data_IF_787755779511
#
_entry.id   IF_787755779511
#
_cell.length_a   1.000
_cell.length_b   1.000
_cell.length_c   1.000
_cell.angle_alpha   90.00
_cell.angle_beta   90.00
_cell.angle_gamma   90.00
#
_symmetry.space_group_name_H-M   'P 1'
#
loop_
_entity.id
_entity.type
_entity.pdbx_description
1 polymer ?
#
# COMPACT_ATOMS: atom_id res chain seq x y z
N UNK A 1 23.55 -30.78 71.91
CA UNK A 1 23.68 -31.56 70.77
C UNK A 1 22.34 -30.36 70.04
N UNK A 2 23.30 -29.34 69.21
CA UNK A 2 22.36 -27.68 68.55
C UNK A 2 22.16 -28.38 67.20
N UNK A 3 21.14 -28.20 66.85
CA UNK A 3 20.73 -28.47 65.26
C UNK A 3 20.57 -26.92 64.76
N UNK A 4 21.34 -26.74 63.92
CA UNK A 4 21.83 -25.64 63.10
C UNK A 4 20.40 -25.55 61.78
N UNK A 5 19.49 -25.25 61.63
CA UNK A 5 18.67 -25.10 60.45
C UNK A 5 19.65 -24.14 59.52
N UNK A 6 19.76 -24.47 58.27
CA UNK A 6 20.29 -23.76 57.43
C UNK A 6 19.38 -23.90 56.27
N UNK A 7 19.24 -21.98 56.39
CA UNK A 7 17.62 -21.58 55.33
C UNK A 7 18.60 -21.55 54.13
N UNK A 8 17.76 -22.08 53.09
CA UNK A 8 18.26 -21.72 51.84
C UNK A 8 17.51 -21.01 51.10
N UNK A 9 17.66 -19.94 51.26
CA UNK A 9 17.34 -19.04 49.84
C UNK A 9 17.18 -19.07 48.67
N UNK A 10 16.06 -19.24 47.64
CA UNK A 10 15.75 -19.64 46.78
C UNK A 10 15.55 -18.50 45.70
N UNK A 11 16.78 -17.57 45.14
CA UNK A 11 16.29 -16.06 43.90
C UNK A 11 15.66 -16.63 43.07
N UNK A 12 14.32 -16.67 42.96
CA UNK A 12 13.72 -16.76 41.54
C UNK A 12 14.20 -15.30 40.84
N UNK A 13 14.99 -15.36 40.13
CA UNK A 13 15.49 -14.81 39.06
C UNK A 13 13.93 -14.30 37.91
N UNK A 14 12.69 -13.66 38.24
CA UNK A 14 11.49 -13.39 37.11
C UNK A 14 12.87 -12.82 35.52
N UNK A 15 12.49 -13.58 34.58
CA UNK A 15 13.30 -13.23 33.57
C UNK A 15 11.67 -12.74 33.06
N UNK A 16 11.73 -11.33 32.73
CA UNK A 16 10.86 -10.22 32.51
C UNK A 16 11.18 -11.02 30.65
N UNK A 17 9.89 -10.82 29.75
CA UNK A 17 10.26 -11.38 28.29
C UNK A 17 10.66 -9.83 27.88
N UNK A 18 11.86 -9.30 26.92
CA UNK A 18 12.35 -9.00 26.29
C UNK A 18 10.91 -8.64 25.04
N UNK A 19 10.34 -7.77 25.01
CA UNK A 19 8.89 -7.28 23.41
C UNK A 19 10.37 -7.05 22.79
N UNK A 20 10.64 -8.03 22.07
CA UNK A 20 11.97 -7.21 20.54
C UNK A 20 11.04 -6.89 20.04
N UNK A 21 11.04 -5.33 20.26
CA UNK A 21 10.21 -4.31 18.82
C UNK A 21 10.76 -4.58 17.92
N UNK A 22 10.01 -5.31 16.44
CA UNK A 22 10.75 -5.65 15.49
C UNK A 22 11.75 -4.46 14.78
N UNK A 23 12.47 -4.56 14.36
CA UNK A 23 13.45 -3.37 14.24
C UNK A 23 13.07 -3.27 12.73
N UNK A 24 12.46 -1.96 12.13
CA UNK A 24 12.44 -1.49 11.29
C UNK A 24 14.00 -2.29 10.06
N UNK A 25 13.50 -2.61 9.00
CA UNK A 25 14.65 -3.40 8.17
C UNK A 25 14.79 -2.06 7.42
N UNK A 26 14.41 -0.55 7.13
CA UNK A 26 14.91 0.29 6.85
C UNK A 26 14.32 1.61 7.70
N UNK A 27 15.63 2.26 8.49
CA UNK A 27 15.62 3.17 9.04
C UNK A 27 15.28 4.67 8.38
N UNK A 28 14.63 5.61 8.47
CA UNK A 28 15.23 7.15 7.93
C UNK A 28 16.77 6.94 7.87
N UNK A 29 17.16 8.02 6.51
CA UNK A 29 18.27 7.99 6.27
C UNK A 29 18.67 9.18 7.20
N UNK A 30 19.96 9.48 7.42
CA UNK A 30 20.18 11.26 7.71
C UNK A 30 19.85 11.97 6.82
N UNK A 31 19.79 13.22 6.83
CA UNK A 31 19.48 13.90 5.99
C UNK A 31 20.64 14.75 5.77
N UNK A 32 21.68 15.12 6.74
CA UNK A 32 22.67 15.66 6.60
C UNK A 32 23.83 14.63 5.86
N UNK A 33 23.41 13.47 5.39
CA UNK A 33 24.03 12.11 5.25
C UNK A 33 23.88 11.75 3.75
N UNK A 34 22.86 12.46 3.24
CA UNK A 34 22.59 11.84 1.73
C UNK A 34 22.96 12.28 0.39
N UNK A 35 23.34 11.47 -0.17
CA UNK A 35 24.19 11.31 -1.46
C UNK A 35 23.20 12.75 -2.58
N UNK A 36 23.94 13.07 -3.49
CA UNK A 36 23.49 14.02 -4.33
C UNK A 36 22.19 13.52 -4.72
N UNK A 37 22.38 12.00 -5.42
CA UNK A 37 20.63 11.64 -6.16
C UNK A 37 19.74 11.47 -4.99
N UNK A 38 20.18 10.88 -3.63
CA UNK A 38 18.86 10.63 -2.67
C UNK A 38 18.36 12.46 -2.66
N UNK A 39 19.57 13.40 -2.17
CA UNK A 39 18.94 14.48 -2.20
C UNK A 39 17.47 15.28 -3.58
N UNK A 40 18.52 15.27 -4.70
CA UNK A 40 17.25 15.18 -5.49
C UNK A 40 16.29 14.69 -6.05
N UNK A 41 16.35 13.51 -5.23
CA UNK A 41 14.87 12.61 -5.12
C UNK A 41 13.87 13.09 -4.05
N UNK A 42 14.50 13.37 -3.08
CA UNK A 42 13.81 14.05 -1.62
C UNK A 42 13.35 15.07 -2.78
N UNK A 43 13.67 16.72 -3.35
CA UNK A 43 13.60 17.34 -3.93
C UNK A 43 12.28 17.00 -4.53
N UNK A 44 12.86 16.12 -5.46
CA UNK A 44 11.28 15.87 -6.50
C UNK A 44 9.94 15.58 -5.83
N UNK A 45 10.17 14.87 -4.87
CA UNK A 45 8.68 14.39 -4.21
C UNK A 45 8.24 15.38 -3.19
N UNK A 46 9.27 16.47 -3.39
CA UNK A 46 8.52 17.93 -2.60
C UNK A 46 8.08 18.75 -4.20
N UNK A 47 7.87 18.61 -5.25
CA UNK A 47 7.07 19.97 -5.65
C UNK A 47 5.73 18.60 -5.93
N UNK A 48 4.73 19.66 -6.76
CA UNK A 48 3.19 19.66 -7.19
C UNK A 48 3.82 18.75 -8.39
N UNK A 49 2.81 17.58 -8.75
CA UNK A 49 1.82 17.57 -7.67
C UNK A 49 1.83 16.99 -6.47
N UNK A 50 2.34 16.16 -6.10
CA UNK A 50 2.98 15.58 -4.82
C UNK A 50 2.97 16.02 -3.68
N UNK A 51 3.76 17.17 -3.38
CA UNK A 51 4.19 18.19 -2.05
C UNK A 51 4.36 16.98 -1.07
N UNK A 52 5.31 15.90 -1.14
CA UNK A 52 5.64 15.01 0.11
C UNK A 52 6.88 15.81 0.66
N UNK A 53 7.14 16.28 1.70
CA UNK A 53 7.68 16.71 3.35
C UNK A 53 8.23 15.86 3.93
N UNK A 54 7.43 14.23 3.38
CA UNK A 54 7.72 13.32 4.60
C UNK A 54 8.04 12.14 4.73
N UNK A 55 8.86 12.14 2.84
CA UNK A 55 9.30 10.74 2.12
C UNK A 55 10.51 10.33 2.74
N UNK A 56 10.87 10.99 3.75
CA UNK A 56 12.55 10.72 4.74
C UNK A 56 12.27 9.97 5.67
N UNK A 57 11.09 9.62 6.03
CA UNK A 57 10.51 9.08 7.48
C UNK A 57 9.60 7.93 6.76
N UNK A 58 8.74 8.08 5.67
CA UNK A 58 7.75 7.25 5.49
C UNK A 58 7.95 6.06 4.02
N UNK A 59 7.39 4.87 4.53
CA UNK A 59 7.40 4.57 3.21
C UNK A 59 6.47 4.35 2.31
N UNK A 60 6.46 4.02 1.15
CA UNK A 60 7.66 3.67 0.42
C UNK A 60 8.86 4.50 -0.05
N UNK A 61 8.60 5.43 0.08
CA UNK A 61 9.94 6.28 -0.41
C UNK A 61 11.15 6.38 0.63
N UNK A 62 11.54 6.09 1.39
CA UNK A 62 12.46 5.70 2.43
C UNK A 62 13.33 4.74 2.05
N UNK A 63 12.52 3.88 1.49
CA UNK A 63 13.12 2.54 1.28
C UNK A 63 13.58 2.67 -0.26
N UNK A 64 13.02 3.16 -1.10
CA UNK A 64 13.20 3.40 -2.21
C UNK A 64 14.75 3.90 -2.54
N UNK A 65 14.86 5.49 -1.65
CA UNK A 65 16.37 5.96 -1.32
C UNK A 65 17.58 5.23 -1.41
N UNK A 66 17.10 3.98 -0.88
CA UNK A 66 18.66 2.54 -1.01
C UNK A 66 18.93 2.42 -2.21
N UNK A 67 17.69 2.96 -3.57
CA UNK A 67 18.15 2.92 -4.94
C UNK A 67 17.41 4.24 -5.83
N UNK A 68 18.12 5.36 -5.75
CA UNK A 68 17.58 6.72 -6.13
C UNK A 68 17.69 6.42 -7.40
N UNK A 69 18.42 5.95 -8.53
CA UNK A 69 17.87 5.92 -9.73
C UNK A 69 16.73 5.13 -10.00
N UNK A 70 16.38 4.16 -9.55
CA UNK A 70 15.42 3.21 -9.78
C UNK A 70 14.16 4.44 -9.10
N UNK A 71 13.97 4.94 -7.69
CA UNK A 71 13.03 5.53 -7.14
C UNK A 71 12.98 7.07 -7.99
N UNK A 72 13.82 7.37 -8.82
CA UNK A 72 13.23 8.94 -9.99
C UNK A 72 12.45 8.20 -11.23
N UNK A 73 12.70 7.02 -11.78
CA UNK A 73 12.32 6.11 -12.63
C UNK A 73 10.88 5.67 -11.87
N UNK A 74 10.63 5.16 -10.92
CA UNK A 74 9.41 4.95 -10.16
C UNK A 74 7.98 5.93 -10.00
N UNK A 75 9.04 7.12 -9.53
CA UNK A 75 8.49 8.33 -9.24
C UNK A 75 7.85 8.68 -10.55
N UNK A 76 8.71 8.53 -12.12
CA UNK A 76 7.75 9.04 -12.81
C UNK A 76 6.47 8.58 -13.52
N UNK A 77 6.70 7.08 -13.70
CA UNK A 77 5.51 6.06 -13.69
C UNK A 77 4.26 5.79 -12.84
N UNK A 78 4.28 6.38 -11.01
CA UNK A 78 3.74 7.08 -10.14
C UNK A 78 3.17 8.28 -10.27
N UNK A 79 3.54 9.23 -10.82
CA UNK A 79 3.34 10.20 -11.35
C UNK A 79 2.43 10.49 -12.66
N UNK A 80 2.75 9.59 -13.98
CA UNK A 80 1.88 9.30 -14.71
C UNK A 80 0.49 8.94 -14.15
N UNK A 81 0.40 7.31 -13.82
CA UNK A 81 -0.66 6.66 -13.36
C UNK A 81 -1.58 7.35 -12.39
N UNK A 82 -1.10 8.29 -11.57
CA UNK A 82 -1.98 8.77 -10.70
C UNK A 82 -2.64 10.12 -11.18
N UNK A 83 -2.01 10.81 -11.98
CA UNK A 83 -2.55 12.38 -12.32
C UNK A 83 -2.45 12.52 -14.00
N UNK A 84 -1.56 11.70 -14.90
CA UNK A 84 -1.19 12.05 -16.23
C UNK A 84 -2.15 11.35 -17.15
N UNK A 85 -2.82 10.02 -16.69
CA UNK A 85 -3.67 9.33 -17.74
C UNK A 85 -4.89 9.78 -17.98
N UNK A 86 -5.56 10.82 -17.32
CA UNK A 86 -6.78 11.44 -18.06
C UNK A 86 -7.83 10.18 -17.38
N UNK A 87 -7.45 8.92 -16.96
CA UNK A 87 -8.86 8.51 -16.26
C UNK A 87 -9.43 9.25 -14.63
N UNK A 88 -11.13 9.01 -14.54
CA UNK A 88 -11.30 9.40 -13.59
C UNK A 88 -10.85 9.27 -12.57
N UNK A 89 -10.49 10.50 -11.37
CA UNK A 89 -9.23 9.82 -10.70
C UNK A 89 -9.90 8.55 -9.71
N UNK A 90 -11.52 8.74 -9.10
CA UNK A 90 -12.18 7.85 -8.60
C UNK A 90 -11.40 6.44 -8.63
N UNK A 91 -11.58 5.67 -10.57
CA UNK A 91 -11.30 4.76 -11.11
C UNK A 91 -9.82 4.47 -10.30
N UNK A 92 -8.65 5.82 -10.83
CA UNK A 92 -7.37 5.08 -10.33
C UNK A 92 -7.53 4.61 -9.44
N UNK A 93 -7.83 5.29 -8.02
CA UNK A 93 -8.25 5.40 -6.64
C UNK A 93 -8.65 3.70 -6.16
N UNK A 94 -9.33 3.18 -6.91
CA UNK A 94 -10.20 2.20 -7.27
C UNK A 94 -9.33 0.90 -7.34
N UNK A 95 -8.36 0.80 -8.53
CA UNK A 95 -7.64 0.25 -8.84
C UNK A 95 -6.48 -0.05 -8.16
N UNK A 96 -5.96 1.08 -7.46
CA UNK A 96 -5.27 0.59 -6.09
C UNK A 96 -5.97 0.42 -5.10
N UNK A 97 -6.77 0.34 -4.65
CA UNK A 97 -7.50 -0.01 -3.95
C UNK A 97 -7.53 -1.71 -3.59
N UNK A 98 -7.85 -2.17 -5.00
CA UNK A 98 -8.19 -3.87 -5.48
C UNK A 98 -6.76 -3.90 -5.42
N UNK A 99 -5.86 -3.74 -5.89
CA UNK A 99 -4.33 -3.91 -5.91
C UNK A 99 -3.98 -3.85 -4.27
N UNK A 100 -4.65 -2.87 -2.75
CA UNK A 100 -4.38 -2.67 -1.81
C UNK A 100 -4.78 -4.34 -0.99
N UNK A 101 -5.88 -4.75 -1.67
CA UNK A 101 -6.36 -6.03 -1.05
C UNK A 101 -6.25 -7.00 -1.23
N UNK A 102 -5.70 -6.83 -2.77
CA UNK A 102 -4.78 -8.53 -3.21
C UNK A 102 -3.73 -8.67 -1.96
N UNK A 103 -2.89 -7.53 -1.97
CA UNK A 103 -1.51 -7.68 -1.19
C UNK A 103 -2.39 -7.98 0.48
N UNK A 104 -3.55 -7.49 1.10
CA UNK A 104 -3.41 -7.21 2.40
C UNK A 104 -2.98 -5.68 2.89
N UNK A 105 -2.61 -4.78 2.19
CA UNK A 105 -1.84 -3.92 2.47
C UNK A 105 -2.56 -2.67 3.08
N UNK A 106 -2.47 -2.98 4.32
CA UNK A 106 -2.80 -1.69 4.97
C UNK A 106 -2.70 -0.20 4.66
N UNK A 107 -1.14 -0.33 4.77
CA UNK A 107 -0.28 1.16 3.85
C UNK A 107 -1.01 1.83 3.13
N UNK A 108 -0.95 1.13 2.19
CA UNK A 108 -1.78 1.73 0.85
C UNK A 108 -2.90 1.40 1.02
N UNK A 109 -3.63 1.17 1.45
CA UNK A 109 -5.70 1.08 1.46
C UNK A 109 -5.98 2.58 2.25
N UNK A 110 -5.06 3.11 3.31
CA UNK A 110 -5.66 3.33 4.30
C UNK A 110 -6.04 5.35 3.45
N UNK A 111 -4.58 5.09 2.38
CA UNK A 111 -4.86 6.69 2.04
C UNK A 111 -5.62 6.72 0.80
N UNK A 112 -5.65 5.61 -0.13
CA UNK A 112 -6.13 5.46 -1.18
C UNK A 112 -7.82 5.13 -1.19
N UNK A 113 -8.35 4.95 0.15
CA UNK A 113 -9.14 4.68 0.55
C UNK A 113 -10.33 6.14 0.78
N UNK A 114 -9.54 7.23 1.34
CA UNK A 114 -9.89 8.45 1.69
C UNK A 114 -9.52 9.37 0.46
N UNK A 115 -9.08 9.21 -0.40
CA UNK A 115 -8.75 9.58 -1.65
C UNK A 115 -9.60 9.12 -2.71
N UNK A 116 -10.24 7.90 -2.98
CA UNK A 116 -11.29 7.49 -3.45
C UNK A 116 -12.82 8.37 -3.15
N UNK A 117 -12.88 8.00 -2.02
CA UNK A 117 -14.34 8.75 -1.22
C UNK A 117 -14.12 10.00 -1.57
N UNK A 118 -13.75 10.79 -1.52
CA UNK A 118 -13.04 12.20 -1.95
C UNK A 118 -13.30 12.69 -3.53
N UNK A 119 -12.92 11.29 -4.41
CA UNK A 119 -13.44 11.88 -5.50
C UNK A 119 -14.55 10.94 -5.95
N UNK A 120 -15.35 10.56 -5.24
CA UNK A 120 -16.91 10.56 -5.32
C UNK A 120 -17.08 8.77 -5.47
N UNK A 121 -15.88 7.76 -5.00
CA UNK A 121 -16.10 6.76 -4.68
C UNK A 121 -17.35 6.59 -3.41
N UNK A 122 -18.21 5.72 -3.52
CA UNK A 122 -19.56 4.80 -2.09
C UNK A 122 -18.78 4.72 -1.06
N UNK A 123 -18.70 5.02 -0.07
CA UNK A 123 -17.68 4.24 0.92
C UNK A 123 -18.00 3.21 1.14
N UNK A 124 -19.54 2.48 0.89
CA UNK A 124 -19.87 1.12 1.14
C UNK A 124 -18.92 0.41 0.31
N UNK A 125 -19.01 0.88 -1.04
CA UNK A 125 -18.27 0.02 -1.85
C UNK A 125 -16.58 -0.81 -1.24
N UNK A 126 -15.74 0.74 -1.04
CA UNK A 126 -14.67 0.55 0.48
C UNK A 126 -14.58 -0.78 1.17
N UNK A 127 -15.75 -0.42 2.10
CA UNK A 127 -15.67 -1.42 3.29
C UNK A 127 -16.53 -2.30 2.93
N UNK A 128 -17.28 -2.63 1.64
CA UNK A 128 -17.21 -4.21 1.19
C UNK A 128 -15.88 -4.50 0.66
N UNK A 129 -15.07 -4.11 0.24
CA UNK A 129 -13.89 -4.40 -0.49
C UNK A 129 -12.93 -5.06 0.81
N UNK A 130 -12.75 -4.15 1.75
CA UNK A 130 -12.26 -3.92 3.19
C UNK A 130 -12.82 -4.90 3.94
N UNK A 131 -13.58 -5.77 3.88
CA UNK A 131 -14.60 -7.02 4.21
C UNK A 131 -14.12 -7.88 3.29
N UNK A 132 -13.60 -8.19 2.10
CA UNK A 132 -13.45 -9.57 0.99
C UNK A 132 -14.50 -9.58 0.90
N UNK A 133 -15.73 -8.54 0.45
CA UNK A 133 -16.84 -9.19 -0.05
C UNK A 133 -16.81 -8.20 -1.64
N UNK A 134 -17.84 -8.61 -2.26
CA UNK A 134 -18.15 -8.27 -3.50
C UNK A 134 -18.88 -7.25 -3.01
N UNK A 135 -18.68 -5.73 -4.00
CA UNK A 135 -19.57 -4.15 -3.84
C UNK A 135 -20.66 -4.29 -3.94
N UNK A 136 -21.81 -3.93 -3.86
CA UNK A 136 -23.00 -3.79 -4.48
C UNK A 136 -23.27 -2.66 -4.49
N UNK A 137 -22.85 -1.69 -4.54
CA UNK A 137 -23.02 -0.29 -4.81
C UNK A 137 -21.97 0.78 -6.16
N UNK A 138 -21.39 0.00 -6.47
CA UNK A 138 -20.72 -0.12 -8.00
C UNK A 138 -21.47 0.86 -8.74
N UNK A 139 -20.84 2.09 -9.57
CA UNK A 139 -21.46 2.50 -10.75
C UNK A 139 -21.05 1.38 -11.71
N UNK A 140 -21.46 1.61 -13.19
CA UNK A 140 -20.97 0.87 -13.89
C UNK A 140 -19.50 0.57 -14.56
N UNK A 141 -18.89 1.76 -14.68
CA UNK A 141 -17.47 1.86 -14.64
C UNK A 141 -16.67 1.33 -13.37
N UNK A 142 -17.17 0.94 -12.84
CA UNK A 142 -16.64 0.61 -11.29
C UNK A 142 -16.58 -0.74 -11.41
N UNK A 143 -17.59 -1.24 -11.49
CA UNK A 143 -18.21 -2.61 -11.83
C UNK A 143 -17.22 -3.21 -12.61
N UNK A 144 -16.72 -2.42 -14.01
CA UNK A 144 -15.89 -3.44 -15.21
C UNK A 144 -14.45 -3.33 -14.38
N UNK A 145 -13.82 -2.51 -13.81
CA UNK A 145 -12.69 -2.35 -13.63
C UNK A 145 -12.96 -3.13 -12.28
N UNK A 146 -13.54 -3.51 -11.59
CA UNK A 146 -13.35 -4.68 -10.52
C UNK A 146 -13.47 -5.58 -10.90
N UNK A 147 -14.20 -6.10 -12.10
CA UNK A 147 -14.59 -7.41 -12.40
C UNK A 147 -12.75 -8.18 -12.87
N UNK A 148 -12.46 -6.93 -14.01
CA UNK A 148 -11.40 -7.27 -14.61
C UNK A 148 -10.10 -7.33 -13.88
N UNK A 149 -9.87 -6.36 -12.65
CA UNK A 149 -8.66 -6.52 -11.53
C UNK A 149 -8.92 -7.52 -10.67
N UNK A 150 -10.47 -8.12 -10.07
CA UNK A 150 -10.36 -9.50 -9.65
C UNK A 150 -10.05 -10.80 -10.38
N UNK A 151 -10.57 -10.63 -11.66
CA UNK A 151 -10.73 -11.55 -12.30
C UNK A 151 -8.92 -12.03 -12.47
N UNK A 152 -8.12 -11.09 -13.14
CA UNK A 152 -6.51 -11.45 -13.53
C UNK A 152 -5.96 -11.15 -11.88
N UNK A 153 -6.43 -10.53 -10.83
CA UNK A 153 -5.81 -11.37 -9.81
C UNK A 153 -5.94 -12.62 -9.07
N UNK A 154 -7.32 -13.15 -9.23
CA UNK A 154 -7.34 -14.42 -9.08
C UNK A 154 -7.40 -15.66 -9.57
N UNK A 155 -7.31 -15.38 -10.92
CA UNK A 155 -6.96 -16.50 -12.30
C UNK A 155 -5.86 -16.25 -12.96
N UNK A 156 -5.21 -15.19 -12.60
CA UNK A 156 -4.22 -14.90 -13.49
C UNK A 156 -4.25 -14.90 -14.91
N UNK A 157 -5.52 -15.03 -15.34
CA UNK A 157 -6.01 -14.39 -16.55
C UNK A 157 -7.33 -13.26 -16.86
N UNK A 158 -7.53 -13.01 -17.70
CA UNK A 158 -8.64 -12.34 -18.07
C UNK A 158 -9.25 -12.49 -19.66
N UNK A 159 -10.72 -13.11 -19.20
CA UNK A 159 -11.83 -14.08 -19.89
C UNK A 159 -11.60 -12.54 -21.22
N UNK A 160 -12.03 -13.18 -22.06
CA UNK A 160 -12.54 -12.21 -23.74
C UNK A 160 -13.67 -11.88 -23.55
N UNK A 161 -14.65 -11.79 -22.49
CA UNK A 161 -15.62 -10.81 -22.28
C UNK A 161 -15.49 -9.57 -21.45
N UNK A 162 -14.80 -10.12 -20.58
CA UNK A 162 -14.55 -9.28 -19.09
C UNK A 162 -13.08 -8.58 -19.77
N UNK A 163 -12.39 -8.52 -20.58
CA UNK A 163 -11.46 -7.73 -21.60
C UNK A 163 -11.93 -6.84 -22.81
N UNK A 164 -12.85 -7.34 -23.62
CA UNK A 164 -14.08 -6.67 -24.00
C UNK A 164 -15.11 -5.56 -23.91
N UNK A 165 -15.40 -6.02 -22.40
CA UNK A 165 -16.19 -4.99 -21.44
C UNK A 165 -15.19 -4.08 -21.19
N UNK A 166 -14.17 -3.81 -20.67
CA UNK A 166 -12.99 -3.40 -20.29
C UNK A 166 -12.33 -2.25 -21.19
N UNK A 167 -12.28 -2.45 -22.53
CA UNK A 167 -11.46 -1.75 -23.61
C UNK A 167 -13.18 -0.47 -24.37
N UNK A 168 -14.08 -1.63 -24.12
CA UNK A 168 -15.52 -0.76 -24.12
C UNK A 168 -15.50 0.43 -23.65
N UNK A 169 -15.39 -0.02 -22.34
CA UNK A 169 -15.86 1.01 -21.32
C UNK A 169 -14.37 2.17 -20.81
N UNK A 170 -13.28 1.77 -21.35
CA UNK A 170 -11.72 2.72 -20.85
C UNK A 170 -10.93 2.85 -22.37
N UNK A 171 -11.15 2.20 -23.24
CA UNK A 171 -10.21 2.50 -24.23
C UNK A 171 -9.17 1.76 -24.02
N UNK A 172 -8.51 1.28 -25.41
CA UNK A 172 -7.69 0.52 -25.13
C UNK A 172 -6.55 1.26 -24.17
N UNK A 173 -5.77 2.50 -24.37
CA UNK A 173 -5.19 3.05 -23.89
C UNK A 173 -5.45 2.88 -21.77
N UNK A 174 -6.90 3.49 -22.17
CA UNK A 174 -7.48 3.71 -20.66
C UNK A 174 -7.17 2.07 -19.56
N UNK A 175 -7.09 0.99 -20.07
CA UNK A 175 -7.25 -0.08 -19.86
C UNK A 175 -5.68 -0.20 -19.59
N UNK A 176 -4.85 -0.22 -20.37
CA UNK A 176 -3.48 -0.47 -20.30
C UNK A 176 -2.74 0.76 -19.24
N UNK A 177 -3.08 1.84 -19.03
CA UNK A 177 -3.57 2.86 -18.19
C UNK A 177 -3.53 2.18 -16.28
N UNK A 178 -4.64 1.33 -16.65
CA UNK A 178 -5.57 1.25 -15.23
C UNK A 178 -4.37 -0.37 -14.89
N UNK A 179 -3.98 -0.63 -15.55
CA UNK A 179 -3.37 -2.52 -15.67
C UNK A 179 -2.03 -1.48 -14.81
N UNK A 180 -1.09 -0.98 -15.91
CA UNK A 180 -0.07 -0.16 -15.41
C UNK A 180 -0.04 0.58 -13.74
N UNK A 181 -1.46 1.45 -13.53
CA UNK A 181 -1.25 2.02 -12.09
C UNK A 181 -1.26 0.30 -11.17
N UNK A 182 -2.02 -1.15 -11.50
CA UNK A 182 -2.34 -1.94 -10.40
C UNK A 182 -0.40 -2.50 -10.01
N UNK A 183 0.10 -2.82 -11.80
CA UNK A 183 1.11 -2.95 -11.40
C UNK A 183 2.58 -2.29 -10.38
N UNK A 184 2.32 -0.95 -10.64
CA UNK A 184 3.18 0.18 -10.23
C UNK A 184 2.52 -0.05 -8.22
N UNK A 185 1.37 -0.43 -7.89
CA UNK A 185 1.03 -0.49 -6.65
C UNK A 185 1.16 -1.64 -6.14
N UNK A 186 1.53 -2.98 -7.16
CA UNK A 186 2.25 -4.62 -6.95
C UNK A 186 3.39 -4.36 -6.28
N UNK A 187 4.17 -3.27 -6.98
CA UNK A 187 5.45 -2.95 -6.49
C UNK A 187 5.80 -2.19 -4.98
N UNK A 188 4.91 -1.30 -5.07
CA UNK A 188 5.00 -0.78 -3.66
C UNK A 188 4.81 -1.59 -2.32
N UNK A 189 3.30 -2.54 -2.80
CA UNK A 189 3.37 -3.28 -1.74
C UNK A 189 4.32 -4.43 -1.40
N UNK A 190 4.89 -5.24 -2.44
CA UNK A 190 6.36 -5.63 -2.33
C UNK A 190 7.11 -4.89 -1.06
N UNK A 191 7.10 -3.72 -1.77
CA UNK A 191 8.70 -2.90 -0.83
C UNK A 191 7.87 -3.02 0.18
N UNK A 192 6.65 -2.54 0.59
CA UNK A 192 6.45 -2.33 2.03
C UNK A 192 6.29 -3.37 3.30
N UNK A 193 6.10 -4.82 2.38
CA UNK A 193 6.22 -6.12 2.88
C UNK A 193 7.61 -6.50 3.08
N UNK A 194 8.79 -5.95 2.13
CA UNK A 194 9.98 -6.13 2.38
C UNK A 194 10.70 -4.92 3.46
N UNK A 195 9.71 -3.82 3.39
CA UNK A 195 10.15 -3.06 4.60
C UNK A 195 10.15 -3.62 6.02
N UNK A 196 8.79 -4.12 6.03
CA UNK A 196 8.06 -4.49 7.29
C UNK A 196 7.06 -3.31 7.61
N UNK A 197 6.60 -2.98 6.97
CA UNK A 197 5.74 -1.51 7.28
C UNK A 197 4.73 -1.72 7.98
N UNK A 198 4.81 -0.77 8.94
CA UNK A 198 3.28 -1.35 9.70
C UNK A 198 2.63 0.04 9.59
N UNK A 199 1.46 -0.04 9.32
CA UNK A 199 0.51 1.29 8.93
C UNK A 199 -0.45 1.72 10.25
N UNK A 200 -0.19 2.98 10.94
CA UNK A 200 -0.88 3.20 11.61
C UNK A 200 -2.51 3.26 11.60
N UNK A 201 -2.50 2.73 12.67
CA UNK A 201 -4.50 2.54 13.00
C UNK A 201 -5.53 3.38 12.89
N UNK A 202 -6.53 4.15 12.13
CA UNK A 202 -7.26 5.05 11.71
C UNK A 202 -8.69 4.85 12.06
N UNK A 203 -9.04 5.25 12.67
CA UNK A 203 -10.34 5.15 13.25
C UNK A 203 -11.70 5.41 11.87
N UNK A 204 -11.04 6.33 10.99
CA UNK A 204 -12.22 6.50 10.15
C UNK A 204 -11.92 6.01 8.29
N UNK A 205 -11.25 4.72 8.61
CA UNK A 205 -10.38 3.94 7.67
C UNK A 205 -11.34 2.25 7.84
N UNK A 206 -12.05 1.96 7.32
CA UNK A 206 -12.08 0.35 7.58
C UNK A 206 -10.74 -0.60 7.34
N UNK A 207 -10.59 -1.02 8.24
CA UNK A 207 -9.64 -2.00 8.37
C UNK A 207 -9.83 -2.97 7.22
N UNK A 208 -8.89 -3.73 6.54
CA UNK A 208 -8.76 -4.92 5.79
C UNK A 208 -8.80 -6.46 6.84
N UNK A 209 -9.69 -6.81 6.40
CA UNK A 209 -10.13 -8.38 7.04
C UNK A 209 -9.18 -9.01 6.77
N UNK A 210 -9.12 -9.98 7.31
CA UNK A 210 -7.81 -11.33 7.30
C UNK A 210 -8.43 -11.90 6.03
N UNK A 211 -7.88 -12.13 4.79
CA UNK A 211 -8.08 -13.27 3.86
C UNK A 211 -8.25 -14.82 4.60
N UNK A 212 -9.06 -15.58 4.54
CA UNK A 212 -9.33 -17.05 4.46
C UNK A 212 -7.93 -17.88 3.41
N UNK A 213 -7.46 -18.00 4.38
CA UNK A 213 -5.79 -18.95 3.71
C UNK A 213 -6.49 -19.94 2.87
#
# INVERSE_FOLDING_TARGET
MQHLLKTVFVAVTCAMPIAAFAQERYPALNPDQLSPAQKAYVESLQKPPRNNTTALRNPPFKVYMRSPDLASKLEAVSDYVRWGTGQPPRLTELAIMVTARHWSSQWIWRGHYRAAVKDGLDPSVGADIAAGRRPTKMKEDETILYNYATEMYRDKAVSDATFAAAVKAFGEKGLIDLVATMGYYDTVAMTLITAKAVAPKEEDVPQLAELSK
#
